data_IF_199116858302
#
_entry.id   IF_199116858302
#
_cell.length_a   1.000
_cell.length_b   1.000
_cell.length_c   1.000
_cell.angle_alpha   90.00
_cell.angle_beta   90.00
_cell.angle_gamma   90.00
#
_symmetry.space_group_name_H-M   'P 1'
#
loop_
_entity.id
_entity.type
_entity.pdbx_description
1 polymer ?
#
# COMPACT_ATOMS: atom_id res chain seq x y z
N UNK A 1 24.06 -31.42 23.20
CA UNK A 1 23.91 -31.52 21.34
C UNK A 1 22.67 -32.08 21.85
N UNK A 2 21.65 -31.70 20.57
CA UNK A 2 21.53 -31.15 19.36
C UNK A 2 20.14 -30.42 19.13
N UNK A 3 20.69 -29.31 18.27
CA UNK A 3 19.50 -28.63 17.27
C UNK A 3 17.94 -28.55 17.25
N UNK A 4 17.85 -27.06 17.62
CA UNK A 4 16.65 -26.31 17.47
C UNK A 4 16.62 -26.12 15.67
N UNK A 5 14.98 -26.16 15.02
CA UNK A 5 14.81 -26.51 13.96
C UNK A 5 12.62 -26.05 14.17
N UNK A 6 12.37 -24.96 12.84
CA UNK A 6 11.32 -24.97 12.46
C UNK A 6 10.10 -23.91 13.59
N UNK A 7 9.68 -22.62 12.58
CA UNK A 7 9.81 -22.57 11.21
C UNK A 7 9.26 -20.74 10.71
N UNK A 8 10.17 -21.03 9.85
CA UNK A 8 10.53 -19.97 8.87
C UNK A 8 8.86 -19.59 8.35
N UNK A 9 7.97 -19.16 8.26
CA UNK A 9 6.61 -18.90 7.29
C UNK A 9 6.83 -18.37 6.70
N UNK A 10 7.19 -18.79 5.41
CA UNK A 10 7.30 -18.31 4.26
C UNK A 10 5.67 -17.34 3.71
N UNK A 11 5.71 -15.95 3.69
CA UNK A 11 4.58 -15.50 3.28
C UNK A 11 4.83 -15.56 1.89
N UNK A 12 3.31 -16.44 0.88
CA UNK A 12 3.68 -16.69 0.03
C UNK A 12 3.10 -15.09 -0.88
N UNK A 13 4.26 -14.55 -1.67
CA UNK A 13 4.64 -14.07 -2.54
C UNK A 13 3.54 -13.92 -3.87
N UNK A 14 2.47 -14.18 -4.08
CA UNK A 14 1.21 -14.29 -4.83
C UNK A 14 1.72 -13.24 -5.67
N UNK A 15 2.41 -13.33 -6.27
CA UNK A 15 2.73 -12.33 -7.92
C UNK A 15 1.79 -12.61 -8.61
N UNK A 16 0.92 -12.13 -8.81
CA UNK A 16 -0.65 -12.78 -9.82
C UNK A 16 -0.25 -11.34 -10.73
N UNK A 17 0.22 -11.58 -12.02
CA UNK A 17 -0.14 -11.13 -13.11
C UNK A 17 -1.66 -10.67 -13.44
N UNK A 18 -2.10 -9.37 -13.13
CA UNK A 18 -3.73 -9.24 -13.47
C UNK A 18 -3.93 -8.71 -14.84
N UNK A 19 -4.55 -9.77 -15.60
CA UNK A 19 -4.63 -9.30 -17.05
C UNK A 19 -6.16 -8.11 -16.84
N UNK A 20 -5.42 -7.47 -17.96
CA UNK A 20 -6.58 -6.43 -18.68
C UNK A 20 -7.84 -6.31 -17.75
N UNK A 21 -8.53 -6.16 -16.56
CA UNK A 21 -10.04 -6.14 -16.72
C UNK A 21 -10.07 -5.13 -16.03
N UNK A 22 -11.21 -4.39 -16.33
CA UNK A 22 -11.75 -2.85 -15.92
C UNK A 22 -11.68 -2.68 -14.73
N UNK A 23 -10.49 -1.74 -14.40
CA UNK A 23 -9.83 -1.18 -13.35
C UNK A 23 -10.31 -1.18 -12.16
N UNK A 24 -10.63 -2.39 -11.02
CA UNK A 24 -11.38 -2.11 -9.84
C UNK A 24 -11.34 -0.56 -9.57
N UNK A 25 -11.96 0.29 -9.04
CA UNK A 25 -11.70 1.75 -8.36
C UNK A 25 -10.98 1.52 -7.06
N UNK A 26 -9.81 2.19 -7.38
CA UNK A 26 -9.02 2.09 -5.98
C UNK A 26 -9.08 3.47 -5.01
N UNK A 27 -8.85 3.10 -4.02
CA UNK A 27 -9.23 3.90 -2.77
C UNK A 27 -7.86 4.51 -2.21
N UNK A 28 -7.06 5.37 -2.64
CA UNK A 28 -5.74 6.13 -1.62
C UNK A 28 -5.98 6.39 -0.17
N UNK A 29 -5.58 5.52 0.73
CA UNK A 29 -5.75 5.23 2.36
C UNK A 29 -4.60 6.20 2.87
N UNK A 30 -3.57 6.65 2.43
CA UNK A 30 -1.98 7.73 2.96
C UNK A 30 -2.74 9.17 3.06
N UNK A 31 -1.84 9.64 3.29
CA UNK A 31 -1.80 11.00 4.16
C UNK A 31 -1.97 12.04 2.83
N UNK A 32 -2.34 12.99 2.54
CA UNK A 32 -2.00 13.87 1.63
C UNK A 32 -0.74 14.76 1.52
N UNK A 33 -0.05 13.68 0.09
CA UNK A 33 1.40 14.05 -0.38
C UNK A 33 1.74 14.29 -1.88
N UNK A 34 1.96 15.62 -2.18
CA UNK A 34 2.52 15.81 -3.45
C UNK A 34 3.01 15.03 -4.25
N UNK A 35 2.41 14.73 -5.72
CA UNK A 35 2.33 13.48 -6.21
C UNK A 35 2.02 12.45 -5.96
N UNK A 36 1.79 12.11 -4.74
CA UNK A 36 1.50 10.46 -4.20
C UNK A 36 0.21 10.79 -4.45
N UNK A 37 -0.68 11.03 -3.47
CA UNK A 37 -1.98 10.80 -3.30
C UNK A 37 -2.83 12.04 -2.65
N UNK A 38 -4.07 11.91 -3.11
CA UNK A 38 -5.19 13.23 -2.13
C UNK A 38 -5.53 11.98 -1.35
N UNK A 39 -5.60 12.03 0.08
CA UNK A 39 -6.49 10.51 1.29
C UNK A 39 -7.91 10.93 0.90
N UNK A 40 -8.24 10.14 0.91
CA UNK A 40 -9.72 9.86 0.77
C UNK A 40 -10.14 10.03 -0.90
N UNK A 41 -9.78 9.95 -1.76
CA UNK A 41 -9.63 10.11 -3.16
C UNK A 41 -9.64 8.76 -3.82
N UNK A 42 -10.87 8.42 -4.18
CA UNK A 42 -10.64 7.15 -5.34
C UNK A 42 -10.38 7.36 -6.31
N UNK A 43 -9.53 6.67 -7.65
CA UNK A 43 -8.73 6.59 -8.49
C UNK A 43 -9.33 5.43 -9.24
N UNK A 44 -10.47 5.81 -10.76
CA UNK A 44 -10.14 4.82 -11.76
C UNK A 44 -8.70 4.05 -11.92
N UNK A 45 -7.96 4.66 -12.00
CA UNK A 45 -6.36 4.83 -12.39
C UNK A 45 -5.54 5.33 -11.86
N UNK A 46 -4.27 4.54 -11.76
CA UNK A 46 -3.25 5.72 -11.00
C UNK A 46 -2.49 6.16 -11.94
N UNK A 47 -2.63 7.25 -11.34
CA UNK A 47 -1.84 8.76 -12.13
C UNK A 47 -0.48 8.35 -13.01
N UNK A 48 -0.10 8.34 -13.88
CA UNK A 48 1.41 8.29 -14.38
C UNK A 48 2.31 9.07 -13.78
N UNK A 49 1.76 9.91 -13.31
CA UNK A 49 3.16 10.93 -12.42
C UNK A 49 3.01 10.15 -10.80
N UNK A 50 2.10 9.68 -10.68
CA UNK A 50 1.94 9.06 -9.34
C UNK A 50 3.09 7.60 -9.89
N UNK A 51 2.85 6.96 -10.87
CA UNK A 51 3.39 5.70 -11.08
C UNK A 51 4.94 5.84 -11.05
N UNK A 52 5.77 6.71 -11.41
CA UNK A 52 7.01 7.28 -11.24
C UNK A 52 7.50 7.29 -9.88
N UNK A 53 6.61 7.45 -8.61
CA UNK A 53 7.24 8.07 -7.38
C UNK A 53 6.65 6.48 -7.04
N UNK A 54 5.99 5.98 -7.31
CA UNK A 54 5.42 4.51 -7.11
C UNK A 54 7.17 2.92 -7.32
N UNK A 55 7.40 4.29 -8.25
CA UNK A 55 8.63 2.55 -8.71
C UNK A 55 9.94 3.22 -7.91
N UNK A 56 9.90 4.14 -7.39
CA UNK A 56 10.77 4.62 -6.88
C UNK A 56 10.68 4.12 -5.06
N UNK A 57 9.21 4.25 -4.80
CA UNK A 57 8.91 3.58 -3.41
C UNK A 57 8.07 2.41 -3.75
N UNK A 58 8.27 1.73 -3.93
CA UNK A 58 7.28 0.49 -4.49
C UNK A 58 6.27 0.04 -2.86
N UNK A 59 6.65 0.45 -1.95
CA UNK A 59 6.01 0.48 -0.49
C UNK A 59 4.62 1.19 -0.32
N UNK A 60 4.77 2.26 -1.26
CA UNK A 60 3.54 3.61 -1.35
C UNK A 60 2.68 2.56 -2.20
N UNK A 61 2.99 1.62 -2.76
CA UNK A 61 1.55 0.81 -3.59
C UNK A 61 0.58 0.33 -2.82
N UNK A 62 1.24 0.20 -1.45
CA UNK A 62 0.33 0.18 -0.43
C UNK A 62 -1.13 0.46 0.22
N UNK A 63 -0.78 1.89 -0.68
CA UNK A 63 -1.61 2.50 0.03
C UNK A 63 -3.33 2.75 -1.27
N UNK A 64 -2.70 2.36 -2.26
CA UNK A 64 -3.75 2.69 -3.07
C UNK A 64 -4.45 1.13 -3.01
N UNK A 65 -5.49 0.90 -2.28
CA UNK A 65 -6.36 -0.50 -2.03
C UNK A 65 -7.49 -1.07 -2.86
N UNK A 66 -8.33 -1.83 -3.30
CA UNK A 66 -9.33 -2.10 -3.94
C UNK A 66 -10.57 -1.33 -2.83
N UNK A 67 -11.38 -0.33 -3.31
CA UNK A 67 -12.93 0.40 -2.04
C UNK A 67 -13.52 -0.79 -1.16
N UNK A 68 -13.46 -2.13 -2.21
CA UNK A 68 -13.78 -3.84 -1.12
C UNK A 68 -12.75 -3.80 0.35
N UNK A 69 -11.73 -3.20 -0.06
CA UNK A 69 -10.58 -3.58 1.01
C UNK A 69 -10.21 -2.63 1.71
N UNK A 70 -11.71 -1.58 1.68
CA UNK A 70 -11.10 -0.01 2.83
C UNK A 70 -11.40 -0.27 4.46
N UNK A 71 -12.80 -0.90 4.42
CA UNK A 71 -12.73 -1.42 5.74
C UNK A 71 -11.51 -2.21 6.84
N UNK A 72 -10.69 -3.39 6.30
CA UNK A 72 -9.78 -3.23 6.26
C UNK A 72 -8.10 -2.89 6.45
N UNK A 73 -8.03 -1.92 5.38
CA UNK A 73 -7.27 -0.35 5.72
C UNK A 73 -7.59 0.22 6.60
N UNK A 74 -8.73 0.42 7.06
CA UNK A 74 -9.36 1.84 8.12
C UNK A 74 -8.92 0.65 9.46
N UNK A 75 -8.85 -0.13 10.02
CA UNK A 75 -8.45 -1.23 11.13
C UNK A 75 -7.06 -1.24 11.36
N UNK A 76 -6.41 -1.61 9.84
CA UNK A 76 -4.72 -1.58 10.08
C UNK A 76 -4.09 -0.18 10.53
N UNK A 77 -4.60 1.17 9.71
CA UNK A 77 -4.50 2.66 10.28
C UNK A 77 -4.83 2.41 11.67
N UNK A 78 -5.70 2.46 12.20
CA UNK A 78 -6.44 2.33 13.67
C UNK A 78 -5.70 1.59 14.68
N UNK A 79 -5.29 0.23 14.04
CA UNK A 79 -4.35 -0.86 15.46
C UNK A 79 -2.85 -0.50 14.86
N UNK A 80 -2.58 0.69 13.93
CA UNK A 80 -1.10 1.02 14.16
C UNK A 80 -0.25 -0.18 13.74
N UNK A 81 -1.01 -1.21 12.61
CA UNK A 81 -0.13 -1.92 12.45
C UNK A 81 -0.54 -2.62 10.93
N UNK A 82 0.03 -3.97 10.37
CA UNK A 82 0.22 -4.22 9.15
C UNK A 82 0.76 -3.45 8.22
N UNK A 83 0.83 -3.80 7.00
CA UNK A 83 1.40 -3.24 6.05
C UNK A 83 1.19 -1.66 5.66
N UNK A 84 0.31 -1.64 5.44
CA UNK A 84 -0.92 0.23 5.06
C UNK A 84 -0.28 0.48 6.19
N UNK A 85 -0.22 0.86 7.48
CA UNK A 85 0.03 1.58 8.79
C UNK A 85 1.85 1.77 7.96
N UNK A 86 2.39 0.50 8.06
CA UNK A 86 3.96 0.91 7.49
C UNK A 86 4.45 1.36 6.32
N UNK A 87 3.02 1.41 5.17
CA UNK A 87 3.19 2.56 3.86
C UNK A 87 2.62 4.00 4.55
N UNK A 88 1.55 4.29 5.18
CA UNK A 88 1.88 5.51 5.59
C UNK A 88 2.33 6.35 6.26
N UNK A 89 2.89 5.26 7.32
CA UNK A 89 4.39 6.45 7.89
C UNK A 89 5.15 6.47 6.65
N UNK A 90 5.72 5.32 5.92
CA UNK A 90 6.57 6.15 5.21
C UNK A 90 5.96 7.21 4.29
N UNK A 91 5.24 7.19 3.86
CA UNK A 91 4.53 8.81 3.26
C UNK A 91 4.30 9.79 4.05
N UNK A 92 3.86 10.11 5.30
CA UNK A 92 3.63 10.72 6.31
C UNK A 92 5.30 11.22 6.14
N UNK A 93 6.58 10.94 6.34
CA UNK A 93 7.92 11.08 6.10
C UNK A 93 8.26 11.90 5.55
N UNK A 94 7.44 11.61 3.89
CA UNK A 94 7.65 12.05 2.75
C UNK A 94 6.92 14.13 3.00
N UNK A 95 5.70 13.79 2.92
CA UNK A 95 4.95 14.66 3.35
C UNK A 95 5.85 15.94 4.85
N UNK A 96 6.48 15.13 5.21
CA UNK A 96 7.07 16.11 6.31
C UNK A 96 8.53 16.25 5.59
N UNK A 97 9.35 15.96 4.63
CA UNK A 97 10.25 15.94 4.42
C UNK A 97 10.59 16.96 2.92
N UNK A 98 9.73 17.55 2.76
CA UNK A 98 9.39 18.21 1.00
C UNK A 98 9.50 19.40 1.89
#
# INVERSE_FOLDING_TARGET
>A
MTARAKSETVVPKKATARKAKASEPLMYVGPTVNGIGIQNRVYTEIPSRTQELLDKVPELKNLFIPILEYPAACKMLRERKGYIYSAFTKALTLKGGL
#
